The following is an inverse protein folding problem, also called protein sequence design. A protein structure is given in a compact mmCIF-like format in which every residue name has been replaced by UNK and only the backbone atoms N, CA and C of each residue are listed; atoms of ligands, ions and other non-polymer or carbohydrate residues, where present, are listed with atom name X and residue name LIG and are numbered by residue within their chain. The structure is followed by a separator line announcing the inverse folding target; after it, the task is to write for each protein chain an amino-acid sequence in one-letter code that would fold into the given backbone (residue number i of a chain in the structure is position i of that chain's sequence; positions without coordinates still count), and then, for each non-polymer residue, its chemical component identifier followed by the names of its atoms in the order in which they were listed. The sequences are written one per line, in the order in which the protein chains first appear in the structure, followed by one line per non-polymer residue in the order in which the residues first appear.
data_IF_051582293815
#
_entry.id   IF_051582293815
#
_cell.length_a   1.000
_cell.length_b   1.000
_cell.length_c   1.000
_cell.angle_alpha   90.00
_cell.angle_beta   90.00
_cell.angle_gamma   90.00
#
_symmetry.space_group_name_H-M   'P 1'
#
loop_
_entity.id
_entity.type
_entity.pdbx_description
1 polymer ?
#
# COMPACT_ATOMS: atom_id res chain seq x y z
N UNK A 1 38.43 28.15 43.42
CA UNK A 1 38.63 27.63 42.11
C UNK A 1 37.28 26.80 41.76
N UNK A 2 36.25 27.29 41.37
CA UNK A 2 35.17 26.59 41.01
C UNK A 2 35.05 27.22 39.26
N UNK A 3 35.35 25.65 39.21
CA UNK A 3 34.75 25.77 37.49
C UNK A 3 32.80 25.18 37.32
N UNK A 4 32.34 26.34 36.81
CA UNK A 4 31.18 25.52 36.07
C UNK A 4 30.89 24.26 35.25
N UNK A 5 29.93 23.58 35.29
CA UNK A 5 29.77 22.37 34.61
C UNK A 5 28.11 23.37 33.85
N UNK A 6 27.69 23.70 32.52
CA UNK A 6 26.50 23.95 32.31
C UNK A 6 25.83 22.73 32.40
N UNK A 7 24.42 23.45 32.78
CA UNK A 7 23.25 21.96 32.85
C UNK A 7 23.09 22.05 30.96
N UNK A 8 22.83 20.82 30.21
CA UNK A 8 22.43 20.56 28.98
C UNK A 8 20.92 21.83 28.92
N UNK A 9 20.71 22.67 28.04
CA UNK A 9 19.78 23.18 27.19
C UNK A 9 18.59 22.33 26.43
N UNK A 10 17.06 22.52 27.27
CA UNK A 10 16.02 21.91 27.36
C UNK A 10 15.88 22.66 25.56
N UNK A 11 15.88 22.17 24.81
CA UNK A 11 15.88 23.13 23.12
C UNK A 11 16.01 22.00 22.00
N UNK A 12 16.19 20.52 21.77
CA UNK A 12 16.10 19.96 20.71
C UNK A 12 14.77 18.62 20.68
N UNK A 13 13.57 19.40 20.26
CA UNK A 13 12.51 18.40 20.07
C UNK A 13 11.73 19.22 18.86
N UNK A 14 12.91 19.26 17.95
CA UNK A 14 12.37 19.92 16.41
C UNK A 14 13.37 18.46 15.27
N UNK A 15 12.96 17.72 15.95
CA UNK A 15 13.96 16.40 14.85
C UNK A 15 12.53 15.55 14.46
N UNK A 16 11.57 16.09 13.51
CA UNK A 16 10.60 15.43 12.68
C UNK A 16 11.16 16.20 11.71
N UNK A 17 11.87 15.31 10.62
CA UNK A 17 11.25 15.55 9.14
C UNK A 17 10.42 15.90 8.67
N UNK A 18 9.50 16.89 8.12
CA UNK A 18 7.81 17.23 7.45
C UNK A 18 8.48 16.40 6.15
N UNK A 19 8.81 15.87 5.34
CA UNK A 19 9.51 15.14 4.05
C UNK A 19 8.59 13.44 4.37
N UNK A 20 8.49 12.83 4.76
CA UNK A 20 8.93 11.57 5.05
C UNK A 20 7.53 10.88 4.78
N UNK A 21 7.54 10.19 3.53
CA UNK A 21 6.50 9.41 3.48
C UNK A 21 6.59 7.56 3.80
N UNK A 22 5.57 7.19 3.49
CA UNK A 22 5.47 5.81 3.80
C UNK A 22 5.97 5.34 5.24
N UNK A 23 6.07 5.39 5.78
CA UNK A 23 6.19 4.99 8.14
C UNK A 23 5.03 4.85 8.28
N UNK A 24 5.33 4.02 9.29
CA UNK A 24 4.12 3.02 10.48
C UNK A 24 4.78 3.70 11.44
N UNK A 25 4.67 5.03 12.26
CA UNK A 25 5.02 5.07 13.69
C UNK A 25 5.05 3.97 14.62
N UNK A 26 3.63 3.37 14.75
CA UNK A 26 3.16 2.20 15.46
C UNK A 26 3.55 0.87 15.08
N UNK A 27 4.55 0.94 13.83
CA UNK A 27 5.07 -0.53 14.30
C UNK A 27 6.01 -1.11 14.62
N UNK A 28 6.50 -0.61 15.59
CA UNK A 28 7.66 -1.63 16.41
C UNK A 28 6.92 -1.99 18.07
N UNK A 29 5.76 -1.21 18.26
CA UNK A 29 4.89 -1.78 19.35
C UNK A 29 4.05 -2.85 18.80
N UNK A 30 3.91 -3.09 17.81
CA UNK A 30 3.26 -4.14 16.99
C UNK A 30 4.09 -5.65 16.93
N UNK A 31 5.43 -5.61 16.92
CA UNK A 31 6.22 -6.64 16.99
C UNK A 31 6.29 -7.56 17.91
N UNK A 32 5.72 -7.37 19.00
CA UNK A 32 5.43 -8.36 20.36
C UNK A 32 4.47 -9.63 20.55
N UNK A 33 3.57 -8.87 19.25
CA UNK A 33 2.13 -9.59 19.30
C UNK A 33 1.61 -10.57 18.43
N UNK A 34 2.66 -10.70 16.78
CA UNK A 34 2.67 -11.16 15.65
C UNK A 34 2.76 -12.76 15.65
N UNK A 35 1.29 -13.95 15.13
CA UNK A 35 1.36 -14.77 14.40
C UNK A 35 0.71 -14.72 13.37
N UNK A 36 1.51 -14.86 11.79
CA UNK A 36 0.52 -14.77 10.68
C UNK A 36 -0.15 -15.58 10.11
N UNK A 37 -1.85 -15.87 9.58
CA UNK A 37 -1.91 -16.74 8.51
C UNK A 37 -3.25 -16.34 8.02
N UNK A 38 -3.84 -15.86 6.67
CA UNK A 38 -5.23 -15.40 6.82
C UNK A 38 -5.62 -13.92 7.54
N UNK A 39 -6.39 -13.50 6.47
CA UNK A 39 -6.60 -11.97 6.92
C UNK A 39 -6.86 -11.93 8.30
N UNK A 40 -6.28 -10.92 8.95
CA UNK A 40 -5.86 -10.57 10.48
C UNK A 40 -6.94 -9.35 11.20
N UNK A 41 -7.10 -9.08 11.80
CA UNK A 41 -7.83 -8.02 12.59
C UNK A 41 -6.41 -6.82 12.27
N UNK A 42 -6.22 -5.77 12.00
CA UNK A 42 -5.20 -5.24 11.87
C UNK A 42 -5.35 -4.01 13.11
N UNK A 43 -3.90 -4.34 13.92
CA UNK A 43 -3.88 -3.17 14.92
C UNK A 43 -4.20 -1.60 14.48
N UNK A 44 -4.27 -0.58 15.50
CA UNK A 44 -4.33 0.39 14.96
C UNK A 44 -3.19 1.17 14.56
N UNK A 45 -3.03 1.79 13.96
CA UNK A 45 -2.14 2.63 13.34
C UNK A 45 -1.36 1.94 12.25
N UNK A 46 -1.12 0.69 12.67
CA UNK A 46 -0.31 -0.74 11.17
C UNK A 46 -0.22 0.18 9.62
N UNK A 47 -1.66 0.77 9.17
CA UNK A 47 -1.75 1.32 8.12
C UNK A 47 -1.95 2.77 8.32
N UNK A 48 -1.20 3.58 8.32
CA UNK A 48 -1.69 5.16 8.87
C UNK A 48 -2.07 5.90 7.31
N UNK A 49 -1.96 5.31 6.01
CA UNK A 49 -2.51 6.04 4.79
C UNK A 49 -3.37 5.61 4.80
N UNK A 50 -4.13 4.96 5.16
CA UNK A 50 -5.78 3.70 4.24
C UNK A 50 -6.91 5.06 4.81
N UNK A 51 -7.57 5.21 3.91
CA UNK A 51 -8.98 5.76 3.90
C UNK A 51 -9.88 5.17 3.70
N UNK A 52 -10.88 5.16 4.48
CA UNK A 52 -12.78 4.50 4.20
C UNK A 52 -13.44 5.40 3.43
N UNK A 53 -13.30 5.58 2.39
CA UNK A 53 -14.42 6.38 1.88
C UNK A 53 -16.22 5.82 2.16
N UNK A 54 -17.53 7.06 2.59
CA UNK A 54 -18.04 5.98 2.64
C UNK A 54 -19.13 7.38 2.13
N UNK A 55 -19.82 6.67 2.14
CA UNK A 55 -21.54 7.22 1.72
C UNK A 55 -22.70 7.35 2.01
N UNK A 56 -23.41 8.12 2.03
CA UNK A 56 -24.90 8.85 2.99
C UNK A 56 -25.83 7.67 3.00
N UNK A 57 -26.48 7.03 4.22
CA UNK A 57 -27.55 6.04 4.02
C UNK A 57 -28.59 6.71 5.04
N UNK A 58 -29.62 5.65 4.74
CA UNK A 58 -30.75 6.44 5.66
C UNK A 58 -30.47 6.14 7.33
N UNK A 59 -29.54 5.15 7.65
CA UNK A 59 -29.33 5.31 8.72
C UNK A 59 -27.59 5.43 9.51
N UNK A 60 -27.48 6.54 8.64
CA UNK A 60 -25.83 7.32 8.77
C UNK A 60 -25.38 6.93 7.18
N UNK A 61 -23.65 6.53 8.02
CA UNK A 61 -22.97 6.54 6.28
C UNK A 61 -22.25 5.01 6.66
N UNK A 62 -22.07 4.53 5.37
CA UNK A 62 -21.42 2.69 4.86
C UNK A 62 -20.24 3.38 3.77
N UNK A 63 -19.37 2.36 4.41
CA UNK A 63 -18.14 2.17 3.98
C UNK A 63 -18.27 1.67 2.47
N UNK A 64 -18.25 2.05 1.52
CA UNK A 64 -17.97 1.89 -0.07
C UNK A 64 -16.61 1.17 -0.62
N UNK A 65 -15.99 2.01 -0.40
CA UNK A 65 -14.52 2.15 -1.20
C UNK A 65 -13.17 2.30 -0.16
N UNK A 66 -11.84 1.83 -0.24
CA UNK A 66 -10.72 1.99 0.51
C UNK A 66 -10.02 3.26 -0.48
N UNK A 67 -8.55 3.82 0.23
CA UNK A 67 -8.16 5.16 -0.73
C UNK A 67 -6.61 4.98 0.23
N UNK A 68 -6.25 5.69 -0.24
CA UNK A 68 -4.73 5.98 0.31
C UNK A 68 -4.73 7.23 0.31
N UNK A 69 -3.93 8.09 1.20
CA UNK A 69 -3.68 9.30 1.85
C UNK A 69 -2.27 9.54 0.86
N UNK A 70 -1.64 10.39 -0.18
CA UNK A 70 -0.87 10.45 -0.68
C UNK A 70 -0.10 11.81 -0.45
N UNK A 71 -0.75 12.77 0.02
CA UNK A 71 -0.38 14.13 1.00
C UNK A 71 -1.30 14.26 1.62
N UNK A 72 -1.17 15.89 2.59
CA UNK A 72 -2.06 16.20 3.10
C UNK A 72 -3.53 16.89 2.79
N UNK A 73 -3.20 17.36 1.29
CA UNK A 73 -4.37 17.46 0.84
C UNK A 73 -5.10 16.54 -0.44
N UNK A 74 -4.73 15.82 -1.09
CA UNK A 74 -4.55 14.56 -1.76
C UNK A 74 -4.94 12.87 -1.57
N UNK A 75 -5.92 12.24 -1.77
CA UNK A 75 -6.34 10.81 -1.67
C UNK A 75 -6.41 10.13 -3.05
N UNK A 76 -5.71 9.29 -3.15
CA UNK A 76 -5.85 8.50 -4.20
C UNK A 76 -6.62 7.48 -4.21
N UNK A 77 -7.41 6.82 -5.38
CA UNK A 77 -8.57 5.40 -5.21
C UNK A 77 -8.81 5.22 -6.56
N UNK A 78 -9.68 4.05 -6.65
CA UNK A 78 -10.32 3.93 -8.04
C UNK A 78 -11.18 4.54 -8.67
N UNK A 79 -11.23 5.02 -10.16
CA UNK A 79 -12.41 5.78 -10.48
C UNK A 79 -13.96 4.84 -10.47
N UNK A 80 -13.75 3.33 -10.48
CA UNK A 80 -15.15 3.08 -10.25
C UNK A 80 -16.20 2.84 -9.02
N UNK A 81 -15.14 3.58 -7.88
CA UNK A 81 -15.99 3.75 -6.35
C UNK A 81 -16.92 5.06 -6.72
N UNK A 82 -16.43 5.87 -8.04
CA UNK A 82 -17.63 7.06 -8.48
C UNK A 82 -18.86 6.58 -9.74
N UNK A 83 -18.65 5.37 -9.75
CA UNK A 83 -19.72 5.38 -11.44
C UNK A 83 -21.04 5.73 -10.87
N UNK A 84 -21.73 5.95 -9.57
CA UNK A 84 -22.55 6.64 -8.74
C UNK A 84 -22.18 7.46 -8.34
N UNK A 85 -22.21 9.13 -8.61
CA UNK A 85 -21.77 10.30 -7.65
C UNK A 85 -23.17 11.02 -6.87
N UNK A 86 -23.91 9.88 -6.92
CA UNK A 86 -25.14 11.13 -6.26
C UNK A 86 -24.35 11.56 -4.61
N UNK A 87 -25.18 12.70 -3.94
CA UNK A 87 -25.15 13.25 -3.32
C UNK A 87 -23.47 13.37 -2.55
N UNK A 88 -22.69 13.71 -4.36
CA UNK A 88 -21.30 13.64 -3.51
C UNK A 88 -20.98 14.52 -2.50
N UNK A 89 -21.01 15.64 -2.55
CA UNK A 89 -20.99 16.76 -1.77
C UNK A 89 -21.27 16.36 0.04
N UNK A 90 -21.94 15.00 -0.31
CA UNK A 90 -22.14 14.19 1.65
C UNK A 90 -21.56 13.29 1.47
N UNK A 91 -20.68 12.84 0.64
CA UNK A 91 -20.00 11.78 1.22
C UNK A 91 -18.71 12.31 2.24
N UNK A 92 -18.05 11.10 3.08
CA UNK A 92 -16.99 11.20 4.20
C UNK A 92 -15.87 10.10 3.56
N UNK A 93 -14.97 11.07 4.29
CA UNK A 93 -13.66 10.37 4.01
C UNK A 93 -13.23 9.96 5.72
N UNK A 94 -12.92 8.81 5.89
CA UNK A 94 -12.14 8.74 7.60
C UNK A 94 -10.89 7.98 7.19
N UNK A 95 -10.04 8.72 8.24
CA UNK A 95 -8.53 8.70 8.01
C UNK A 95 -8.18 8.49 9.85
N UNK A 96 -7.56 7.89 9.80
CA UNK A 96 -6.53 7.06 11.30
C UNK A 96 -7.58 6.14 12.09
N UNK A 97 -8.66 5.22 11.34
CA UNK A 97 -9.29 4.74 12.07
C UNK A 97 -8.85 3.05 12.01
N UNK A 98 -9.08 2.06 12.52
CA UNK A 98 -9.14 0.60 12.72
C UNK A 98 -10.15 0.21 12.54
N UNK A 99 -11.49 0.64 13.51
CA UNK A 99 -12.62 0.35 13.43
C UNK A 99 -13.68 0.88 13.09
N UNK A 100 -14.70 1.24 12.32
CA UNK A 100 -15.53 1.93 11.34
C UNK A 100 -16.72 2.53 12.44
N UNK A 101 -17.24 1.32 13.22
CA UNK A 101 -18.18 2.09 14.33
C UNK A 101 -17.54 2.71 15.24
N UNK A 102 -16.69 2.60 15.63
CA UNK A 102 -15.65 3.65 16.94
C UNK A 102 -14.17 4.19 16.20
N UNK A 103 -14.17 5.24 15.14
CA UNK A 103 -13.09 5.30 15.06
C UNK A 103 -11.62 5.89 15.86
N UNK A 104 -12.17 5.71 16.76
CA UNK A 104 -11.34 6.88 18.19
C UNK A 104 -10.99 7.87 18.24
N UNK A 105 -10.16 8.49 19.12
CA UNK A 105 -9.55 10.03 19.32
C UNK A 105 -8.63 10.87 18.13
N UNK A 106 -7.99 10.25 17.90
CA UNK A 106 -6.82 10.21 16.77
C UNK A 106 -7.30 10.70 15.02
N UNK A 107 -8.95 9.72 14.86
CA UNK A 107 -9.81 9.69 13.65
C UNK A 107 -10.00 11.26 13.36
N UNK A 108 -10.01 11.47 12.16
CA UNK A 108 -9.97 12.74 11.21
C UNK A 108 -11.02 12.41 9.87
N UNK A 109 -12.27 12.90 10.02
CA UNK A 109 -12.68 13.38 8.69
C UNK A 109 -12.84 14.49 7.95
N UNK A 110 -12.68 14.29 6.55
CA UNK A 110 -13.13 15.42 5.35
C UNK A 110 -13.87 15.07 4.36
N UNK A 111 -14.30 16.19 3.87
CA UNK A 111 -15.38 15.56 2.57
C UNK A 111 -14.82 16.07 1.23
N UNK A 112 -15.27 15.44 0.32
CA UNK A 112 -14.41 15.44 -0.85
C UNK A 112 -14.95 16.83 -1.84
N UNK A 113 -13.61 18.16 -1.71
CA UNK A 113 -13.71 19.35 -2.75
C UNK A 113 -13.82 19.11 -4.10
N UNK A 114 -12.59 18.11 -4.46
CA UNK A 114 -12.86 17.92 -5.83
C UNK A 114 -12.12 16.50 -6.07
N UNK A 115 -13.18 16.15 -7.01
CA UNK A 115 -12.97 14.78 -7.79
C UNK A 115 -12.21 14.68 -9.33
N UNK A 116 -11.05 14.13 -9.56
CA UNK A 116 -10.74 13.92 -10.83
C UNK A 116 -10.60 12.48 -11.09
N UNK A 117 -11.11 11.89 -11.97
CA UNK A 117 -11.06 10.47 -12.55
C UNK A 117 -9.72 10.90 -13.22
N UNK A 118 -9.43 9.45 -14.02
CA UNK A 118 -8.42 9.94 -15.26
C UNK A 118 -8.98 9.77 -16.63
N UNK A 119 -8.66 10.65 -17.10
CA UNK A 119 -9.66 11.20 -18.59
C UNK A 119 -9.96 10.39 -19.50
N UNK A 120 -9.09 8.97 -19.69
CA UNK A 120 -9.07 7.66 -20.61
C UNK A 120 -10.19 6.59 -19.54
N UNK A 121 -10.01 6.88 -18.18
CA UNK A 121 -10.93 5.63 -17.68
C UNK A 121 -12.35 5.14 -18.73
N UNK A 122 -12.26 3.95 -18.28
CA UNK A 122 -13.21 3.14 -19.05
C UNK A 122 -14.10 2.06 -18.00
N UNK A 123 -15.83 2.24 -17.79
CA UNK A 123 -16.27 1.44 -17.07
C UNK A 123 -16.45 0.01 -17.35
N UNK A 124 -16.52 -0.23 -18.64
CA UNK A 124 -16.18 -1.27 -19.18
C UNK A 124 -15.09 -2.55 -18.97
N UNK A 125 -14.18 -2.05 -18.83
CA UNK A 125 -13.13 -2.76 -18.91
C UNK A 125 -11.81 -2.29 -17.96
N UNK A 126 -12.19 -1.63 -16.92
CA UNK A 126 -11.61 -1.13 -15.94
C UNK A 126 -10.61 -0.30 -15.66
N UNK A 127 -10.06 -0.05 -17.74
CA UNK A 127 -8.86 0.91 -18.37
C UNK A 127 -8.82 2.19 -17.42
N UNK A 128 -7.49 2.18 -16.57
CA UNK A 128 -7.34 3.54 -16.40
C UNK A 128 -7.94 3.89 -15.43
N UNK A 129 -8.09 2.68 -13.90
CA UNK A 129 -9.26 3.20 -13.13
C UNK A 129 -8.40 3.26 -12.15
N UNK A 130 -8.54 4.78 -11.83
CA UNK A 130 -7.81 5.62 -10.69
C UNK A 130 -8.43 6.86 -11.20
N UNK A 131 -8.66 7.61 -9.67
CA UNK A 131 -9.23 9.00 -9.08
C UNK A 131 -8.67 9.49 -8.21
N UNK A 132 -8.44 10.92 -8.21
CA UNK A 132 -7.62 11.35 -7.14
C UNK A 132 -9.27 12.41 -6.85
N UNK A 133 -8.92 12.35 -5.12
CA UNK A 133 -9.54 13.49 -4.41
C UNK A 133 -9.23 14.58 -3.65
N UNK A 134 -9.30 15.59 -4.18
CA UNK A 134 -9.09 16.87 -3.02
C UNK A 134 -9.60 16.97 -2.18
N UNK A 135 -9.16 17.17 -1.08
CA UNK A 135 -10.01 17.33 0.70
C UNK A 135 -10.36 18.72 0.63
N UNK A 136 -11.69 18.91 1.61
CA UNK A 136 -12.44 19.99 1.72
C UNK A 136 -11.14 21.02 2.68
N UNK A 137 -10.03 20.35 3.23
CA UNK A 137 -9.12 20.94 3.94
C UNK A 137 -7.89 19.97 4.46
N UNK A 138 -6.54 20.37 4.38
CA UNK A 138 -5.85 19.33 5.04
C UNK A 138 -5.75 18.69 6.12
N UNK A 139 -5.71 17.19 5.66
CA UNK A 139 -5.06 16.75 7.37
C UNK A 139 -4.35 16.82 7.54
N UNK A 140 -4.20 16.78 9.13
CA UNK A 140 -3.39 16.89 10.14
C UNK A 140 -2.58 15.28 10.48
N UNK A 141 -1.53 15.25 9.90
CA UNK A 141 -0.50 14.17 10.78
C UNK A 141 -0.28 13.70 11.94
N UNK A 142 -0.45 12.60 12.60
CA UNK A 142 -0.16 11.61 13.73
C UNK A 142 0.57 10.40 13.35
N UNK A 143 0.74 9.63 14.68
CA UNK A 143 1.28 8.52 14.30
C UNK A 143 0.22 7.28 13.80
N UNK A 144 -1.13 7.84 13.56
CA UNK A 144 -2.42 6.91 12.95
C UNK A 144 -2.39 7.27 11.57
N UNK A 145 -1.91 8.70 11.00
CA UNK A 145 -2.47 9.66 9.74
C UNK A 145 -0.87 9.82 9.21
N UNK A 146 -0.40 9.41 7.93
CA UNK A 146 0.60 9.52 7.18
C UNK A 146 0.49 9.23 6.57
N UNK A 147 1.26 9.86 4.95
CA UNK A 147 1.11 9.98 3.49
C UNK A 147 1.99 8.72 3.29
N UNK A 148 1.51 8.02 2.38
CA UNK A 148 2.05 6.97 1.59
C UNK A 148 2.97 7.57 0.42
N UNK A 149 4.03 6.56 0.31
CA UNK A 149 5.26 7.34 -0.94
C UNK A 149 4.49 6.67 -2.13
N UNK A 150 4.73 7.39 -3.03
CA UNK A 150 4.66 6.78 -4.12
C UNK A 150 5.72 6.17 -5.42
N UNK A 151 6.07 5.21 -5.89
CA UNK A 151 7.33 4.76 -6.36
C UNK A 151 7.39 5.68 -7.55
N UNK A 152 8.55 6.66 -7.68
CA UNK A 152 9.04 6.73 -9.35
C UNK A 152 9.93 5.73 -10.46
N UNK A 153 10.21 5.98 -11.51
CA UNK A 153 10.14 5.26 -12.35
C UNK A 153 11.44 4.50 -12.18
N UNK A 154 12.83 4.74 -10.84
CA UNK A 154 13.94 4.44 -10.51
C UNK A 154 13.70 3.40 -9.47
N UNK A 155 12.62 2.97 -8.17
CA UNK A 155 12.01 2.14 -7.61
C UNK A 155 11.53 1.04 -8.96
N UNK A 156 12.53 -0.24 -7.97
CA UNK A 156 12.26 -1.54 -8.91
C UNK A 156 11.12 -2.26 -8.37
N UNK A 157 10.28 -2.25 -8.67
CA UNK A 157 8.89 -2.66 -8.36
C UNK A 157 9.25 -4.22 -8.03
N UNK A 158 9.54 -4.88 -8.76
CA UNK A 158 10.33 -6.20 -8.91
C UNK A 158 11.11 -6.93 -7.24
N UNK A 159 11.91 -5.96 -7.19
CA UNK A 159 12.73 -5.88 -6.01
C UNK A 159 12.34 -5.66 -4.64
N UNK A 160 10.59 -5.49 -4.61
CA UNK A 160 9.80 -5.17 -3.10
C UNK A 160 9.50 -6.20 -2.82
N UNK A 161 9.88 -6.83 -1.62
CA UNK A 161 9.29 -7.33 -0.81
C UNK A 161 8.10 -7.66 0.11
N UNK A 162 7.41 -8.24 0.55
CA UNK A 162 6.46 -8.68 2.37
C UNK A 162 5.30 -7.37 1.41
N UNK A 163 4.96 -7.45 0.71
CA UNK A 163 3.50 -6.52 0.08
C UNK A 163 2.26 -7.18 0.51
N UNK A 164 1.49 -6.18 0.79
CA UNK A 164 0.15 -6.23 1.82
C UNK A 164 -0.95 -5.49 0.95
N UNK A 165 -2.16 -5.43 1.08
CA UNK A 165 -3.45 -5.35 1.08
C UNK A 165 -3.78 -5.11 2.67
N UNK A 166 -5.01 -4.04 2.19
CA UNK A 166 -5.27 -3.62 3.45
C UNK A 166 -6.89 -2.88 3.06
N UNK A 167 -7.80 -3.30 4.14
CA UNK A 167 -9.11 -2.96 3.48
C UNK A 167 -10.14 -3.43 4.49
N UNK A 168 -11.31 -2.70 4.53
CA UNK A 168 -13.11 -3.32 5.41
C UNK A 168 -13.64 -3.64 4.72
N UNK A 169 -13.04 -4.37 3.67
CA UNK A 169 -14.22 -5.36 2.48
C UNK A 169 -14.75 -6.52 3.16
N UNK A 170 -15.50 -6.97 2.17
CA UNK A 170 -15.70 -8.89 2.45
C UNK A 170 -14.31 -9.72 2.96
N UNK A 171 -14.57 -10.08 3.76
CA UNK A 171 -13.81 -11.41 4.67
C UNK A 171 -14.66 -12.15 4.53
N UNK A 172 -15.88 -12.74 4.22
CA UNK A 172 -16.30 -14.04 3.85
C UNK A 172 -17.19 -13.97 2.69
N UNK A 173 -16.63 -14.91 1.53
CA UNK A 173 -17.21 -14.73 0.04
C UNK A 173 -18.26 -15.30 0.20
N UNK A 174 -19.09 -16.17 1.17
CA UNK A 174 -20.16 -16.83 1.57
C UNK A 174 -21.50 -15.36 2.12
N UNK A 175 -20.40 -14.26 2.41
CA UNK A 175 -21.89 -13.05 2.81
C UNK A 175 -21.65 -12.15 1.91
N UNK A 176 -21.47 -11.76 0.96
CA UNK A 176 -20.64 -10.80 -0.10
C UNK A 176 -21.79 -9.49 0.10
N UNK A 177 -22.14 -9.49 0.93
CA UNK A 177 -22.98 -7.94 1.82
C UNK A 177 -22.44 -7.57 3.05
N UNK A 178 -21.55 -8.45 3.64
CA UNK A 178 -21.35 -8.25 4.84
C UNK A 178 -19.80 -7.86 5.04
N UNK A 179 -19.69 -6.40 5.07
CA UNK A 179 -17.61 -5.52 5.15
C UNK A 179 -17.51 -5.79 6.64
N UNK A 180 -16.28 -6.04 6.64
CA UNK A 180 -15.75 -5.85 8.19
C UNK A 180 -15.86 -4.33 9.06
N UNK A 181 -15.83 -4.61 9.80
CA UNK A 181 -15.92 -3.27 10.93
C UNK A 181 -14.26 -2.63 11.35
N UNK A 182 -13.83 -3.77 11.34
CA UNK A 182 -12.62 -4.03 12.00
C UNK A 182 -11.70 -3.81 10.33
N UNK A 183 -10.28 -3.11 10.65
CA UNK A 183 -9.59 -2.98 8.95
C UNK A 183 -9.32 -4.32 8.82
N UNK A 184 -8.66 -5.09 7.85
CA UNK A 184 -8.19 -6.30 7.75
C UNK A 184 -6.95 -6.22 6.85
N UNK A 185 -5.76 -6.77 7.46
CA UNK A 185 -4.83 -6.97 6.16
C UNK A 185 -4.28 -8.20 5.98
N UNK A 186 -3.99 -8.22 4.68
CA UNK A 186 -3.22 -9.19 4.02
C UNK A 186 -2.03 -9.47 3.29
N UNK A 187 -0.87 -10.41 3.57
CA UNK A 187 0.17 -10.75 2.69
C UNK A 187 -0.19 -11.08 1.56
N UNK A 188 0.38 -10.30 0.49
CA UNK A 188 0.27 -11.11 -0.83
C UNK A 188 1.60 -10.77 -1.40
N UNK A 189 1.63 -11.22 -2.84
CA UNK A 189 2.88 -11.54 -3.43
C UNK A 189 2.55 -10.87 -4.91
N UNK A 190 3.67 -10.28 -5.40
CA UNK A 190 3.60 -9.44 -6.83
C UNK A 190 3.64 -10.92 -7.93
N UNK A 191 2.53 -10.85 -8.64
CA UNK A 191 2.76 -11.78 -9.18
C UNK A 191 2.96 -11.61 -11.06
N UNK A 192 4.37 -11.83 -11.64
CA UNK A 192 4.14 -10.95 -13.54
C UNK A 192 3.39 -11.39 -13.81
N UNK A 193 3.11 -9.64 -15.04
CA UNK A 193 2.15 -9.64 -15.76
C UNK A 193 2.29 -10.79 -17.13
N UNK A 194 3.21 -11.68 -17.16
CA UNK A 194 3.27 -12.31 -18.22
C UNK A 194 2.57 -13.21 -17.95
N UNK A 195 2.33 -14.06 -17.00
CA UNK A 195 1.82 -15.10 -15.63
C UNK A 195 0.39 -14.72 -15.55
N UNK A 196 -0.17 -13.63 -15.09
CA UNK A 196 -1.02 -12.86 -15.08
C UNK A 196 -2.19 -13.04 -15.89
N UNK A 197 -1.53 -12.38 -17.05
CA UNK A 197 -1.99 -12.29 -18.13
C UNK A 197 -1.99 -13.63 -19.65
N UNK A 198 -1.76 -14.87 -18.75
CA UNK A 198 -1.73 -16.21 -19.27
C UNK A 198 -3.18 -16.21 -20.01
N UNK A 199 -3.01 -17.00 -21.39
CA UNK A 199 -4.38 -18.01 -21.06
C UNK A 199 -5.17 -18.85 -20.26
N UNK A 200 -4.50 -19.23 -19.75
CA UNK A 200 -4.75 -20.35 -18.31
C UNK A 200 -5.29 -18.97 -17.36
N UNK A 201 -5.20 -17.94 -17.15
CA UNK A 201 -5.40 -16.82 -16.15
C UNK A 201 -6.34 -15.94 -16.97
N UNK A 202 -6.10 -14.83 -16.57
CA UNK A 202 -7.11 -13.36 -17.31
C UNK A 202 -7.43 -13.72 -19.00
N UNK A 203 -6.88 -14.45 -19.80
CA UNK A 203 -6.74 -14.86 -20.79
C UNK A 203 -6.47 -13.37 -21.64
N UNK A 204 -5.46 -12.75 -21.61
CA UNK A 204 -5.47 -11.54 -22.25
C UNK A 204 -5.83 -10.07 -22.06
N UNK A 205 -6.90 -10.21 -21.01
CA UNK A 205 -7.68 -9.65 -20.48
C UNK A 205 -7.12 -8.25 -19.58
N UNK A 206 -6.06 -7.91 -19.07
CA UNK A 206 -5.18 -7.35 -18.13
C UNK A 206 -4.71 -6.52 -19.08
N UNK A 207 -4.72 -4.85 -18.38
CA UNK A 207 -4.26 -4.13 -19.64
C UNK A 207 -2.76 -3.79 -18.92
N UNK A 208 -1.71 -3.10 -19.57
CA UNK A 208 -0.14 -2.96 -19.20
C UNK A 208 -0.40 -1.82 -18.49
N UNK A 209 -1.20 -0.95 -18.04
CA UNK A 209 -1.18 0.14 -16.47
C UNK A 209 -1.76 -0.94 -15.21
N UNK A 210 -1.52 -2.16 -15.56
CA UNK A 210 -2.46 -2.98 -13.94
C UNK A 210 -1.14 -3.57 -13.58
N UNK A 211 -1.32 -3.57 -12.45
CA UNK A 211 -0.43 -5.08 -11.55
C UNK A 211 -1.24 -6.21 -10.89
N UNK A 212 -0.51 -7.40 -10.89
CA UNK A 212 -1.46 -8.68 -10.22
C UNK A 212 -0.21 -9.08 -9.02
N UNK A 213 -1.49 -8.85 -7.89
CA UNK A 213 -0.93 -9.46 -6.15
C UNK A 213 -1.63 -9.91 -6.05
N UNK A 214 -1.21 -11.55 -5.28
CA UNK A 214 -2.24 -12.40 -5.16
C UNK A 214 -1.63 -13.75 -4.73
N UNK A 215 -2.27 -14.97 -4.05
CA UNK A 215 -1.51 -16.40 -4.33
C UNK A 215 -2.43 -17.34 -5.49
N UNK A 216 -1.09 -17.47 -5.98
CA UNK A 216 -1.34 -18.69 -6.76
C UNK A 216 -2.37 -19.51 -6.77
N UNK A 217 -2.10 -20.33 -5.28
CA UNK A 217 -3.43 -20.95 -5.17
C UNK A 217 -4.77 -20.43 -4.91
N UNK A 218 -4.64 -19.21 -4.41
CA UNK A 218 -5.48 -18.50 -4.15
C UNK A 218 -6.06 -18.23 -2.77
N UNK A 219 -7.56 -18.06 -1.95
CA UNK A 219 -7.54 -18.01 -0.56
C UNK A 219 -7.59 -16.95 0.25
N UNK A 220 -6.14 -16.00 -0.29
CA UNK A 220 -5.63 -14.69 -0.14
C UNK A 220 -6.30 -13.53 -0.92
N UNK A 221 -7.11 -13.07 -0.80
CA UNK A 221 -7.52 -11.90 -2.05
C UNK A 221 -7.71 -10.46 -1.56
N UNK A 222 -8.30 -9.47 -1.81
CA UNK A 222 -9.03 -7.93 -2.00
C UNK A 222 -10.14 -8.64 -2.29
N UNK A 223 -11.13 -7.96 -1.37
CA UNK A 223 -12.76 -8.38 -2.42
C UNK A 223 -13.89 -6.89 -2.39
N UNK A 224 -14.38 -7.27 -2.28
CA UNK A 224 -15.89 -6.16 -2.72
C UNK A 224 -15.53 -5.34 -1.27
N UNK A 225 -15.48 -3.63 -1.41
CA UNK A 225 -15.09 -3.22 -0.06
C UNK A 225 -14.10 -2.26 -0.08
N UNK A 226 -12.93 -3.60 -0.24
CA UNK A 226 -11.43 -3.03 -0.71
C UNK A 226 -11.05 -2.42 -2.05
N UNK A 227 -12.00 -2.10 -2.73
CA UNK A 227 -11.95 -1.39 -4.17
C UNK A 227 -11.19 -0.03 -3.90
N UNK A 228 -10.54 0.49 -4.50
CA UNK A 228 -9.22 1.74 -4.35
C UNK A 228 -8.30 1.68 -3.46
N UNK A 229 -8.59 0.80 -2.35
CA UNK A 229 -7.75 0.54 -0.97
C UNK A 229 -6.01 -0.14 -1.53
N UNK A 230 -5.35 0.35 -0.43
CA UNK A 230 -3.46 0.39 -0.95
C UNK A 230 -3.64 -1.06 -1.18
N UNK A 231 -2.45 -1.19 -2.54
CA UNK A 231 -1.11 -1.95 -2.32
C UNK A 231 0.18 -2.06 -2.19
N UNK A 232 0.24 -2.59 -0.85
CA UNK A 232 1.51 -1.79 -0.62
C UNK A 232 3.05 -2.78 -0.55
N UNK A 233 3.75 -2.10 -1.04
CA UNK A 233 5.31 -3.34 -0.99
C UNK A 233 6.50 -2.66 0.21
N UNK A 234 6.92 -2.91 0.97
CA UNK A 234 8.32 -2.55 1.84
C UNK A 234 9.45 -2.96 1.37
N UNK A 235 10.23 -1.65 0.62
CA UNK A 235 11.43 -1.69 0.29
C UNK A 235 12.72 -2.81 0.79
N UNK A 236 13.19 -3.03 0.48
CA UNK A 236 14.37 -4.11 1.47
C UNK A 236 15.12 -3.45 2.12
N UNK A 237 15.79 -2.23 1.99
CA UNK A 237 16.52 -1.25 2.22
C UNK A 237 15.99 -0.87 3.70
N UNK A 238 15.03 -0.22 4.06
CA UNK A 238 14.19 0.40 4.55
C UNK A 238 12.97 -0.03 5.15
N UNK A 239 12.56 0.66 6.12
CA UNK A 239 11.13 0.29 6.49
C UNK A 239 10.02 0.81 6.06
N UNK A 240 10.80 1.27 5.11
CA UNK A 240 9.88 2.69 3.84
C UNK A 240 8.73 1.50 3.54
N UNK A 241 6.98 1.60 3.32
CA UNK A 241 6.40 1.42 2.59
C UNK A 241 6.17 2.16 1.26
N UNK A 242 6.00 1.58 -0.20
CA UNK A 242 5.54 1.66 -1.32
C UNK A 242 4.11 1.52 -1.29
N UNK A 243 3.14 2.56 -1.91
CA UNK A 243 1.82 2.29 -2.43
C UNK A 243 1.92 2.13 -4.11
N UNK A 244 2.35 0.37 -3.80
CA UNK A 244 2.78 0.12 -5.60
C UNK A 244 1.77 0.12 -6.50
N UNK A 245 0.07 -0.22 -5.95
CA UNK A 245 -1.15 -0.10 -6.70
C UNK A 245 -1.85 0.21 -5.42
N UNK A 246 -3.44 0.70 -6.41
CA UNK A 246 -4.71 0.69 -6.50
C UNK A 246 -5.68 -0.48 -6.75
N UNK A 247 -6.30 -1.13 -5.58
CA UNK A 247 -6.74 -1.86 -6.18
C UNK A 247 -8.39 -1.77 -7.05
N UNK A 248 -8.32 -2.80 -7.77
CA UNK A 248 -9.13 -2.39 -9.34
C UNK A 248 -10.49 -3.44 -9.18
N UNK A 249 -9.80 -4.33 -10.12
CA UNK A 249 -10.96 -5.27 -10.30
C UNK A 249 -10.21 -7.00 -9.94
N UNK A 250 -11.00 -7.97 -10.19
CA UNK A 250 -10.50 -9.65 -10.04
C UNK A 250 -11.53 -10.02 -10.65
N UNK A 251 -11.41 -11.93 -11.01
CA UNK A 251 -12.79 -12.53 -11.06
C UNK A 251 -12.90 -13.04 -10.64
N UNK A 252 -14.03 -12.78 -9.27
CA UNK A 252 -14.12 -12.71 -7.87
C UNK A 252 -13.04 -12.70 -7.12
N UNK A 253 -13.75 -13.26 -5.67
CA UNK A 253 -11.94 -12.98 -4.81
C UNK A 253 -11.47 -14.35 -4.17
N UNK A 254 -10.35 -14.33 -4.27
CA UNK A 254 -9.43 -15.57 -3.51
C UNK A 254 -9.64 -16.87 -4.09
N UNK A 255 -9.96 -16.75 -5.48
CA UNK A 255 -9.89 -17.74 -6.47
C UNK A 255 -8.55 -18.07 -6.97
N UNK A 256 -8.13 -19.41 -7.14
CA UNK A 256 -6.80 -19.97 -7.79
C UNK A 256 -6.60 -19.55 -9.39
N UNK A 257 -5.57 -18.68 -9.34
CA UNK A 257 -5.12 -18.41 -10.92
C UNK A 257 -6.04 -17.09 -10.98
N UNK A 258 -6.72 -16.15 -10.04
CA UNK A 258 -7.48 -15.54 -10.00
C UNK A 258 -6.91 -14.35 -9.25
N UNK A 259 -5.67 -13.82 -9.50
CA UNK A 259 -5.34 -12.89 -8.25
C UNK A 259 -6.22 -11.33 -8.46
N UNK A 260 -5.92 -10.57 -7.87
CA UNK A 260 -6.47 -8.96 -7.51
C UNK A 260 -5.87 -8.42 -8.32
N UNK A 261 -6.04 -7.48 -9.50
CA UNK A 261 -5.77 -6.49 -10.59
C UNK A 261 -5.69 -5.11 -9.91
N UNK A 262 -4.84 -4.82 -9.97
CA UNK A 262 -4.24 -3.09 -9.31
C UNK A 262 -3.92 -2.16 -10.51
N UNK A 263 -4.05 -0.81 -10.67
CA UNK A 263 -3.87 0.01 -11.08
C UNK A 263 -2.58 0.58 -10.50
N UNK A 264 -1.58 -0.07 -11.70
CA UNK A 264 -0.10 0.85 -11.35
C UNK A 264 0.48 1.76 -11.04
N UNK A 265 1.15 2.51 -9.59
CA UNK A 265 0.82 3.41 -9.67
C UNK A 265 2.64 4.17 -9.81
N UNK A 266 3.28 3.37 -10.45
CA UNK A 266 4.52 3.79 -11.08
C UNK A 266 3.76 4.29 -12.38
N UNK A 267 2.91 3.42 -13.12
CA UNK A 267 2.71 4.18 -14.71
C UNK A 267 1.61 5.72 -14.38
N UNK A 268 0.88 5.84 -13.45
CA UNK A 268 0.33 6.67 -13.08
C UNK A 268 1.00 8.02 -12.26
N UNK A 269 1.80 7.83 -12.18
CA UNK A 269 2.78 9.06 -11.18
C UNK A 269 2.75 9.91 -12.37
N UNK A 270 3.00 10.33 -13.12
CA UNK A 270 2.99 11.55 -14.09
C UNK A 270 1.65 11.89 -14.21
N UNK A 271 0.59 11.78 -14.21
CA UNK A 271 -0.91 12.20 -14.20
C UNK A 271 -1.45 12.58 -12.62
N UNK A 272 -0.34 11.39 -12.09
CA UNK A 272 -0.87 12.04 -10.69
C UNK A 272 -0.30 13.93 -10.28
N UNK A 273 1.18 13.90 -11.05
CA UNK A 273 1.57 14.99 -10.76
C UNK A 273 1.05 15.86 -11.05
N UNK A 274 0.50 15.76 -12.52
CA UNK A 274 0.36 16.92 -13.32
C UNK A 274 -0.98 17.45 -12.79
N UNK A 275 -1.71 16.35 -12.34
CA UNK A 275 -3.50 16.78 -11.96
C UNK A 275 -3.23 17.61 -10.30
N UNK A 276 -2.37 17.07 -9.53
CA UNK A 276 -2.31 17.62 -7.94
C UNK A 276 -1.36 19.18 -8.08
N UNK A 277 -0.19 18.86 -8.69
CA UNK A 277 0.67 19.66 -9.19
C UNK A 277 1.78 19.99 -7.84
N UNK A 278 1.71 18.76 -7.40
CA UNK A 278 2.55 19.00 -6.00
C UNK A 278 3.93 18.11 -6.21
N UNK A 279 5.18 18.30 -5.45
CA UNK A 279 5.92 17.31 -5.77
C UNK A 279 5.89 16.20 -4.50
N UNK A 280 4.94 15.40 -5.05
CA UNK A 280 5.27 13.89 -3.85
C UNK A 280 6.51 13.71 -3.77
N UNK A 281 6.77 13.28 -1.93
CA UNK A 281 7.93 13.20 -1.80
C UNK A 281 8.42 12.05 -2.32
N UNK A 282 9.68 12.57 -2.59
CA UNK A 282 10.93 11.40 -3.17
C UNK A 282 11.14 11.50 -1.87
N UNK A 283 11.18 9.71 -1.78
CA UNK A 283 12.57 9.12 -0.56
C UNK A 283 13.83 9.38 -1.18
N UNK A 284 14.66 9.61 -0.12
CA UNK A 284 16.39 10.23 -0.70
C UNK A 284 16.49 8.36 -1.00
N UNK A 285 16.39 8.31 -2.39
CA UNK A 285 17.30 7.08 -2.89
C UNK A 285 18.22 6.48 -2.27
N UNK A 286 18.54 5.01 -2.06
CA UNK A 286 19.54 4.77 -0.92
C UNK A 286 20.83 4.87 -1.95
N UNK A 287 21.94 5.31 -2.06
CA UNK A 287 23.09 5.50 -2.94
C UNK A 287 23.37 4.19 -3.75
N UNK A 288 23.28 4.01 -5.11
CA UNK A 288 22.96 3.08 -5.39
C UNK A 288 24.81 2.43 -5.36
N UNK A 289 25.08 1.32 -4.56
CA UNK A 289 26.33 0.94 -3.91
C UNK A 289 27.16 0.32 -5.28
N UNK A 290 27.95 0.75 -5.92
CA UNK A 290 28.61 -0.46 -6.93
C UNK A 290 28.82 -1.69 -5.77
N UNK A 291 28.54 -2.75 -6.89
CA UNK A 291 29.14 -4.29 -6.28
C UNK A 291 30.76 -3.95 -5.87
N UNK A 292 30.85 -4.49 -4.64
CA UNK A 292 32.25 -3.99 -4.43
C UNK A 292 33.36 -4.61 -5.16
N UNK A 293 33.53 -4.26 -6.28
CA UNK A 293 34.34 -5.04 -6.76
C UNK A 293 35.94 -4.96 -5.95
N UNK A 294 36.23 -6.38 -5.02
CA UNK A 294 36.79 -6.98 -4.32
C UNK A 294 37.82 -7.31 -5.14
N UNK A 295 39.06 -7.21 -5.58
CA UNK A 295 40.28 -7.58 -6.22
C UNK A 295 40.08 -9.67 -5.22
N UNK A 296 40.03 -10.75 -5.53
CA UNK A 296 39.87 -12.11 -5.65
C UNK A 296 41.34 -12.15 -5.53
N UNK A 297 42.21 -11.52 -4.29
CA UNK A 297 43.62 -11.96 -4.31
C UNK A 297 43.97 -11.38 -2.85
N UNK A 298 43.48 -11.41 -2.06
CA UNK A 298 44.26 -11.27 -0.55
C UNK A 298 43.27 -11.82 0.77
N UNK A 299 42.83 -13.33 0.48
CA UNK A 299 42.72 -13.78 2.02
C UNK A 299 43.24 -15.37 1.77
N UNK A 300 44.44 -15.45 1.97
CA UNK A 300 45.01 -16.66 3.00
C UNK A 300 46.16 -16.57 3.18
N UNK A 301 47.12 -16.48 4.40
CA UNK A 301 48.40 -16.48 5.06
C UNK A 301 48.14 -16.98 6.32
N UNK A 302 48.58 -18.64 6.35
CA UNK A 302 48.47 -19.61 7.88
C UNK A 302 49.52 -18.86 8.51
N UNK A 303 49.38 -18.38 9.66
CA UNK A 303 50.47 -18.15 10.63
C UNK A 303 50.48 -19.35 12.04
N UNK A 304 51.32 -20.43 11.83
CA UNK A 304 51.67 -21.32 12.87
C UNK A 304 51.41 -20.76 14.34
N UNK A 305 51.12 -21.51 15.38
CA UNK A 305 51.56 -21.20 16.91
C UNK A 305 52.77 -21.83 17.28
N UNK A 306 53.76 -21.21 17.59
CA UNK A 306 54.74 -21.43 18.78
C UNK A 306 53.98 -21.94 20.09
N UNK A 307 54.49 -22.64 21.01
CA UNK A 307 54.50 -22.96 22.21
C UNK A 307 54.87 -21.46 23.23
N UNK A 308 54.08 -21.40 24.61
CA UNK A 308 54.33 -21.40 25.75
C UNK A 308 53.36 -21.75 26.53
N UNK A 309 53.80 -22.55 27.25
CA UNK A 309 52.97 -23.37 28.40
C UNK A 309 53.89 -22.83 29.47
N UNK A 310 53.01 -23.26 30.36
CA UNK A 310 53.60 -22.69 32.15
C UNK A 310 52.98 -21.21 32.36
N UNK A 311 52.47 -20.95 33.64
CA UNK A 311 51.89 -21.69 34.60
C UNK A 311 50.80 -20.62 35.28
N UNK A 312 50.10 -21.53 35.80
CA UNK A 312 49.16 -21.41 37.20
C UNK A 312 47.57 -22.36 37.39
N UNK A 313 48.33 -23.44 37.42
CA UNK A 313 46.69 -24.02 38.12
C UNK A 313 46.74 -23.65 39.50
N UNK A 314 45.13 -23.45 39.93
CA UNK A 314 44.50 -24.16 40.82
C UNK A 314 42.94 -23.61 40.79
N UNK A 315 42.01 -24.33 41.12
CA UNK A 315 41.07 -24.96 41.40
C UNK A 315 39.73 -24.63 40.31
N UNK A 316 39.40 -25.70 39.77
CA UNK A 316 38.38 -26.25 39.53
C UNK A 316 38.25 -28.06 38.51
N UNK A 317 37.89 -28.98 39.37
CA UNK A 317 37.47 -30.56 39.24
C UNK A 317 36.20 -29.85 38.54
N UNK A 318 35.90 -31.08 37.19
CA UNK A 318 34.46 -32.12 36.63
C UNK A 318 34.50 -33.28 36.96
N UNK A 319 33.20 -33.58 37.48
CA UNK A 319 32.76 -34.81 37.07
C UNK A 319 31.27 -35.09 37.30
N UNK A 320 30.14 -35.99 36.71
CA UNK A 320 30.52 -36.26 35.35
C UNK A 320 28.73 -35.77 35.09
N UNK A 321 28.79 -36.13 32.93
CA UNK A 321 27.34 -35.79 32.51
C UNK A 321 26.41 -36.90 33.03
N UNK A 322 25.07 -36.72 32.66
CA UNK A 322 24.05 -37.71 32.94
C UNK A 322 23.47 -37.95 31.55
N UNK A 323 23.45 -39.21 31.30
CA UNK A 323 23.04 -40.07 30.42
C UNK A 323 21.68 -40.15 30.16
N UNK A 324 21.09 -40.20 29.21
CA UNK A 324 19.48 -39.97 29.23
C UNK A 324 19.38 -41.02 28.12
N UNK A 325 18.99 -42.32 28.23
CA UNK A 325 18.32 -43.13 27.24
C UNK A 325 17.36 -42.63 26.05
N UNK A 326 17.54 -43.68 24.95
CA UNK A 326 16.59 -42.99 23.76
C UNK A 326 14.80 -43.87 24.12
N UNK A 327 14.05 -43.08 23.70
CA UNK A 327 12.39 -43.13 23.64
C UNK A 327 12.46 -44.60 22.62
N UNK A 328 11.44 -45.02 23.62
CA UNK A 328 11.22 -46.41 23.34
C UNK A 328 9.74 -46.38 21.97
N UNK A 329 10.09 -47.03 21.24
CA UNK A 329 8.79 -47.22 19.38
C UNK A 329 7.48 -47.65 19.93
N UNK A 330 6.61 -46.85 19.60
CA UNK A 330 5.29 -47.30 19.77
C UNK A 330 4.81 -48.56 19.58
N UNK A 331 4.31 -49.46 20.26
CA UNK A 331 3.56 -50.01 20.30
C UNK A 331 2.43 -50.75 19.66
N UNK A 332 2.30 -51.91 19.04
CA UNK A 332 1.75 -52.66 17.93
C UNK A 332 -0.21 -52.13 18.33
N UNK A 333 -0.23 -52.07 19.53
CA UNK A 333 -1.57 -50.90 19.73
C UNK A 333 -1.21 -49.50 20.16
N UNK A 334 -0.45 -49.10 19.83
CA UNK A 334 -0.64 -47.64 19.68
C UNK A 334 -0.65 -47.04 18.28
N UNK A 335 0.18 -47.58 16.88
CA UNK A 335 -0.37 -47.46 15.61
C UNK A 335 -1.76 -47.66 15.14
N UNK A 336 -2.42 -49.53 16.01
CA UNK A 336 -3.58 -49.20 15.30
C UNK A 336 -4.50 -48.28 16.31
N UNK A 337 -4.33 -47.71 17.50
CA UNK A 337 -5.33 -46.80 17.84
C UNK A 337 -5.54 -45.43 16.11
N UNK A 338 -4.45 -45.15 16.21
CA UNK A 338 -4.03 -44.30 15.00
C UNK A 338 -4.30 -44.57 13.86
N UNK A 339 -4.66 -45.71 13.76
CA UNK A 339 -5.24 -45.96 12.28
C UNK A 339 -6.50 -46.35 11.98
N UNK A 340 -6.91 -46.47 13.53
CA UNK A 340 -8.23 -46.39 13.25
C UNK A 340 -9.61 -44.65 13.35
N UNK A 341 -8.69 -44.23 14.13
CA UNK A 341 -8.55 -42.98 13.98
C UNK A 341 -8.83 -42.45 12.90
N UNK A 342 -7.55 -42.44 12.23
CA UNK A 342 -7.85 -41.86 10.40
C UNK A 342 -8.57 -42.48 9.63
N UNK A 343 -9.13 -43.56 9.45
CA UNK A 343 -9.94 -44.33 8.58
C UNK A 343 -11.49 -43.84 8.85
N UNK A 344 -11.74 -43.27 10.62
CA UNK A 344 -13.19 -42.61 11.05
C UNK A 344 -13.26 -41.49 10.12
N UNK A 345 -11.93 -40.64 9.77
CA UNK A 345 -12.22 -39.71 8.64
C UNK A 345 -12.28 -39.35 7.57
N UNK A 346 -12.09 -40.66 6.93
CA UNK A 346 -12.35 -41.06 5.71
C UNK A 346 -13.24 -41.49 4.88
N UNK A 347 -14.73 -41.90 5.31
CA UNK A 347 -15.97 -42.29 4.84
C UNK A 347 -16.43 -40.90 3.74
N UNK A 348 -16.58 -41.27 2.52
CA UNK A 348 -17.31 -40.43 1.28
C UNK A 348 -18.86 -40.51 1.68
N UNK A 349 -19.49 -39.67 2.07
CA UNK A 349 -20.66 -39.40 1.82
C UNK A 349 -21.26 -39.37 0.30
N UNK A 350 -22.11 -40.46 0.03
CA UNK A 350 -22.51 -40.85 -1.33
C UNK A 350 -23.86 -40.62 -1.06
N UNK A 351 -24.38 -39.17 -1.78
CA UNK A 351 -25.13 -39.06 -2.71
C UNK A 351 -25.18 -38.44 -4.59
N UNK A 352 -25.94 -39.18 -5.27
CA UNK A 352 -25.49 -39.18 -6.84
C UNK A 352 -26.22 -37.54 -7.13
N UNK A 353 -25.29 -36.81 -8.10
CA UNK A 353 -26.04 -35.64 -8.92
C UNK A 353 -26.25 -36.31 -10.31
N UNK A 354 -27.58 -36.01 -11.07
CA UNK A 354 -27.68 -36.48 -12.36
C UNK A 354 -27.07 -35.23 -13.46
N UNK A 355 -26.65 -36.52 -14.60
CA UNK A 355 -26.03 -35.46 -15.84
C UNK A 355 -26.30 -34.88 -16.49
N UNK A 356 -25.73 -33.48 -16.65
CA UNK A 356 -25.87 -32.98 -17.72
C UNK A 356 -25.46 -33.30 -19.10
N UNK A 357 -26.87 -33.44 -20.20
CA UNK A 357 -26.07 -33.49 -21.37
C UNK A 357 -26.05 -32.13 -22.46
N UNK A 358 -25.42 -31.81 -23.13
CA UNK A 358 -25.45 -31.38 -23.90
C UNK A 358 -25.14 -31.62 -25.41
N UNK A 359 -26.01 -30.80 -25.80
CA UNK A 359 -26.14 -31.18 -27.61
C UNK A 359 -25.12 -30.18 -28.04
N UNK A 360 -24.80 -30.10 -29.36
CA UNK A 360 -24.11 -29.39 -30.22
C UNK A 360 -25.03 -29.68 -31.20
N UNK A 361 -25.46 -28.32 -32.08
CA UNK A 361 -25.63 -28.02 -33.11
C UNK A 361 -25.92 -27.00 -33.78
N UNK A 362 -25.33 -26.24 -34.61
CA UNK A 362 -24.76 -25.20 -35.99
C UNK A 362 -26.59 -24.62 -36.27
N UNK A 363 -25.78 -23.30 -36.08
CA UNK A 363 -26.18 -22.85 -37.62
C UNK A 363 -25.69 -21.25 -37.17
N UNK A 364 -24.55 -20.94 -38.48
CA UNK A 364 -24.49 -19.73 -39.35
C UNK A 364 -25.35 -19.62 -40.39
N UNK A 365 -25.10 -17.69 -39.80
CA UNK A 365 -25.78 -17.13 -41.29
C UNK A 365 -25.78 -15.82 -40.99
N UNK A 366 -25.93 -14.36 -42.01
CA UNK A 366 -24.60 -14.15 -41.81
C UNK A 366 -25.35 -12.28 -41.51
N UNK A 367 -23.47 -11.21 -41.56
CA UNK A 367 -23.45 -10.28 -41.58
C UNK A 367 -24.57 -9.07 -42.36
N UNK A 368 -25.34 -8.29 -41.66
CA UNK A 368 -25.87 -7.08 -42.48
C UNK A 368 -25.09 -5.94 -42.06
N UNK A 369 -25.42 -4.89 -43.37
CA UNK A 369 -24.14 -3.67 -43.34
C UNK A 369 -23.91 -2.26 -42.78
N UNK A 370 -22.64 -1.65 -42.53
CA UNK A 370 -22.15 -0.97 -42.45
C UNK A 370 -23.05 0.23 -43.15
N UNK A 371 -23.57 0.79 -41.83
CA UNK A 371 -24.15 2.57 -42.66
C UNK A 371 -23.27 3.72 -42.48
N UNK A 372 -23.29 4.30 -43.30
CA UNK A 372 -22.86 5.93 -43.59
C UNK A 372 -22.70 6.61 -42.68
N UNK A 373 -21.45 7.37 -42.15
CA UNK A 373 -21.03 7.71 -40.90
C UNK A 373 -21.27 9.67 -41.70
N UNK A 374 -22.11 9.98 -41.32
CA UNK A 374 -22.18 11.55 -41.68
C UNK A 374 -20.51 12.16 -41.37
N UNK A 375 -20.38 13.19 -41.98
CA UNK A 375 -19.63 14.17 -41.83
C UNK A 375 -19.36 14.95 -40.61
N UNK A 376 -18.58 15.17 -39.52
CA UNK A 376 -18.27 15.88 -38.59
C UNK A 376 -17.97 17.32 -38.89
N UNK A 377 -18.78 18.26 -37.88
CA UNK A 377 -18.95 19.54 -38.31
C UNK A 377 -17.31 20.33 -38.10
N UNK A 378 -16.71 21.17 -38.54
CA UNK A 378 -15.31 22.08 -38.75
C UNK A 378 -15.47 22.69 -37.15
N UNK A 379 -14.38 22.91 -36.83
CA UNK A 379 -14.15 23.34 -35.54
C UNK A 379 -14.31 24.59 -35.62
N UNK A 380 -14.76 25.31 -34.88
CA UNK A 380 -14.41 27.02 -34.16
C UNK A 380 -13.13 27.50 -34.09
N UNK A 381 -13.09 28.93 -34.82
CA UNK A 381 -12.12 29.31 -34.87
C UNK A 381 -11.34 29.34 -33.31
N UNK A 382 -9.97 30.18 -33.08
CA UNK A 382 -9.22 30.22 -31.95
C UNK A 382 -9.83 31.54 -31.36
N UNK A 383 -10.14 31.52 -30.46
CA UNK A 383 -10.28 32.86 -29.41
C UNK A 383 -8.65 33.68 -29.55
N UNK A 384 -8.80 34.90 -29.64
CA UNK A 384 -7.52 35.65 -29.62
C UNK A 384 -7.60 36.24 -28.19
N UNK A 385 -6.10 36.17 -27.43
CA UNK A 385 -5.71 36.32 -26.39
C UNK A 385 -5.47 38.20 -26.61
N UNK A 386 -5.82 38.35 -25.15
CA UNK A 386 -5.64 40.32 -24.61
C UNK A 386 -3.75 40.20 -24.43
N UNK A 387 -3.28 41.16 -24.67
CA UNK A 387 -1.88 41.78 -24.19
C UNK A 387 -1.83 42.20 -22.86
N UNK A 388 -0.90 42.60 -22.29
CA UNK A 388 -1.04 42.52 -20.68
C UNK A 388 -1.00 44.34 -20.29
N UNK A 389 -1.73 44.81 -19.37
CA UNK A 389 -1.04 45.60 -18.02
C UNK A 389 -2.50 46.22 -17.22
N UNK A 390 -1.94 45.88 -15.92
CA UNK A 390 -2.22 46.99 -14.85
C UNK A 390 -1.59 46.72 -13.65
N UNK A 391 -0.82 47.70 -13.17
CA UNK A 391 -0.16 47.63 -11.76
C UNK A 391 -1.66 47.59 -10.55
N UNK A 392 -1.36 46.53 -9.76
CA UNK A 392 -2.07 47.05 -8.34
C UNK A 392 -1.79 46.66 -7.21
N UNK A 393 -1.58 47.49 -6.34
CA UNK A 393 -0.90 47.35 -5.03
C UNK A 393 -1.36 46.53 -4.15
N UNK A 394 -0.50 45.63 -3.79
CA UNK A 394 -0.84 44.91 -2.38
C UNK A 394 -0.86 45.18 -0.89
N UNK A 395 -1.53 45.91 -0.59
CA UNK A 395 -1.54 46.13 1.16
C UNK A 395 -0.95 44.96 2.02
N UNK A 396 -0.37 45.10 2.79
CA UNK A 396 0.23 44.04 3.79
C UNK A 396 -0.86 43.72 4.51
N UNK A 397 -1.01 42.10 5.04
CA UNK A 397 -1.60 41.58 5.89
C UNK A 397 -0.82 41.25 6.72
N UNK A 398 -1.26 41.51 8.38
CA UNK A 398 -0.42 41.64 9.86
C UNK A 398 -0.05 40.51 9.75
N UNK A 399 1.19 40.15 10.67
CA UNK A 399 1.71 39.34 11.40
C UNK A 399 1.27 38.36 12.44
N UNK A 400 -0.06 38.24 12.69
CA UNK A 400 -0.62 37.25 13.49
C UNK A 400 -1.90 36.40 13.03
N UNK A 401 -0.73 35.05 12.38
CA UNK A 401 -1.53 33.91 12.65
C UNK A 401 -0.79 32.68 12.50
N UNK A 402 0.66 32.96 12.77
CA UNK A 402 1.26 31.47 12.83
C UNK A 402 1.58 30.60 13.56
N UNK A 403 0.79 30.36 15.08
CA UNK A 403 0.33 29.41 15.70
C UNK A 403 -0.25 28.04 15.23
N UNK A 404 -0.71 27.85 14.30
CA UNK A 404 -1.71 26.63 13.55
C UNK A 404 -0.58 25.71 12.95
N UNK A 405 0.63 26.03 12.77
CA UNK A 405 1.35 25.26 11.15
C UNK A 405 1.97 24.07 11.64
N UNK A 406 1.83 23.46 12.73
CA UNK A 406 3.12 22.93 13.40
C UNK A 406 2.99 21.36 13.27
N UNK A 407 0.98 21.06 12.49
CA UNK A 407 0.93 19.62 12.58
C UNK A 407 0.17 19.48 10.97
N UNK A 408 0.73 19.81 10.15
CA UNK A 408 0.49 20.05 8.52
C UNK A 408 1.59 19.05 8.16
N UNK A 409 1.02 17.96 7.25
CA UNK A 409 2.23 16.87 7.12
C UNK A 409 2.68 17.59 5.69
N UNK A 410 3.11 19.02 5.79
CA UNK A 410 4.02 19.61 5.17
C UNK A 410 4.67 20.94 6.18
N UNK A 411 5.65 21.30 5.89
CA UNK A 411 6.61 22.75 5.85
C UNK A 411 7.25 23.24 4.57
N UNK A 412 6.08 24.11 3.78
CA UNK A 412 6.96 24.84 2.60
C UNK A 412 7.38 26.17 2.82
N UNK A 413 8.53 26.15 2.94
CA UNK A 413 9.34 27.61 2.75
C UNK A 413 10.42 27.44 1.50
N UNK A 414 10.17 27.29 0.05
CA UNK A 414 11.66 27.77 -0.41
C UNK A 414 11.67 29.19 -0.87
N UNK A 415 12.37 29.77 -0.66
CA UNK A 415 13.02 30.94 -1.55
C UNK A 415 14.63 30.66 -1.76
N UNK A 416 14.92 31.07 -3.07
CA UNK A 416 15.98 30.60 -3.37
C UNK A 416 17.12 31.90 -2.89
N UNK A 417 18.00 31.22 -2.09
CA UNK A 417 19.30 32.44 -2.01
C UNK A 417 19.87 32.49 -2.60
N UNK A 418 20.43 33.80 -3.77
CA UNK A 418 21.29 34.54 -4.06
C UNK A 418 22.78 34.33 -3.36
N UNK A 419 23.32 33.51 -4.06
CA UNK A 419 24.91 33.65 -4.18
C UNK A 419 25.60 35.29 -4.65
N UNK A 420 25.69 35.87 -3.11
CA UNK A 420 26.42 37.37 -2.80
C UNK A 420 27.92 36.98 -2.83
N UNK A 421 28.81 37.34 -3.75
CA UNK A 421 29.80 37.60 -3.69
C UNK A 421 31.06 38.36 -2.74
N UNK A 422 31.82 37.66 -2.08
CA UNK A 422 32.70 38.20 -1.01
C UNK A 422 33.51 39.30 -1.67
N UNK A 423 32.53 40.58 -1.11
CA UNK A 423 33.61 42.02 -0.87
C UNK A 423 34.48 41.79 -0.03
N UNK A 424 35.75 42.09 -0.58
CA UNK A 424 36.83 42.39 0.35
C UNK A 424 36.97 43.51 1.32
N UNK A 425 38.24 43.66 2.27
CA UNK A 425 37.97 44.76 3.34
C UNK A 425 37.68 44.94 4.61
N UNK A 426 38.44 45.04 5.80
CA UNK A 426 40.18 45.23 5.78
C UNK A 426 41.01 44.41 6.42
#
# INVERSE_FOLDING_TARGET
WNRNIPAPHLNDLSLFPSDICGRRPLASSHISNMRIVGGIDTLPGTWPWIVSIQIPTMTGFRHTCGGSLISPRWVITAAHCFLNKRYLEHWKLVFGAAQLSRPGPDAQERTIKNLVEHQQYRSSTYFNDVALMELSHPINCSDYIQPACLPDMNVEISSLTHCYVSGWGVTDVSKPKVTSDILQEAKVNLIPITTCNSTAWYNKKIHYNNLCAGHEEGGIDTCQGDSGGPLMCREHRSERFWLVGVTSWGAGCARAMRPGIYSSMQHFLKWVKDVTKENFFKAPHPPKTRPPTMPLDQLWQPTTPSNVNQQLESWVQPRPKPTMSPPRPPSANEIQQFENWAAAQTRPSTQPTPPFTIPWTQEFLPSEPLVPTLPLPPPPPPLQTPSPWEKGEVQGVGLEDLKGLSQLCYSVEGKPQQLRAPELVK
#
